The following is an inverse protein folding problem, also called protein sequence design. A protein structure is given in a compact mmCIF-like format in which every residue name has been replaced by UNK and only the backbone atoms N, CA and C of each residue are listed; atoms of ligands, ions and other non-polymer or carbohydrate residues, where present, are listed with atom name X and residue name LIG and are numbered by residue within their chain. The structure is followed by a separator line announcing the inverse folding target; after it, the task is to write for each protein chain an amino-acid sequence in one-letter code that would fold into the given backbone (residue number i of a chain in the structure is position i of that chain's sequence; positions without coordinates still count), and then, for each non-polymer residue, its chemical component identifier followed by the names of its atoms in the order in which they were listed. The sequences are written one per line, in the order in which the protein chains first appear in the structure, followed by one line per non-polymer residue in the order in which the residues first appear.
data_IF_470038520610
#
_entry.id   IF_470038520610
#
_cell.length_a   1.000
_cell.length_b   1.000
_cell.length_c   1.000
_cell.angle_alpha   90.00
_cell.angle_beta   90.00
_cell.angle_gamma   90.00
#
_symmetry.space_group_name_H-M   'P 1'
#
loop_
_entity.id
_entity.type
_entity.pdbx_description
1 polymer ?
#
# COMPACT_ATOMS: atom_id res chain seq x y z
N UNK A 1 13.15 -3.04 9.76
CA UNK A 1 14.30 -1.97 10.34
C UNK A 1 14.60 -2.46 11.65
N UNK A 2 14.86 -3.62 12.14
CA UNK A 2 14.93 -3.70 13.77
C UNK A 2 16.63 -3.80 13.82
N UNK A 3 17.43 -4.29 12.44
CA UNK A 3 18.90 -4.52 12.58
C UNK A 3 19.32 -2.93 12.29
N UNK A 4 18.95 -2.02 11.90
CA UNK A 4 19.23 -0.37 12.02
C UNK A 4 18.91 -0.12 13.31
N UNK A 5 20.39 0.74 14.05
CA UNK A 5 20.09 1.73 15.68
C UNK A 5 18.65 2.36 15.00
N UNK A 6 18.01 2.24 16.24
CA UNK A 6 16.76 3.33 16.34
C UNK A 6 16.82 4.80 15.98
N UNK A 7 18.06 5.54 16.38
CA UNK A 7 18.64 6.76 16.29
C UNK A 7 18.65 7.01 14.43
N UNK A 8 18.42 5.66 13.77
CA UNK A 8 19.07 5.79 12.54
C UNK A 8 18.06 5.22 11.34
N UNK A 9 16.93 4.66 11.72
CA UNK A 9 16.04 4.24 10.75
C UNK A 9 15.36 5.17 10.20
N UNK A 10 16.01 5.19 8.93
CA UNK A 10 15.25 6.26 7.82
C UNK A 10 15.28 5.46 6.12
N UNK A 11 14.82 5.54 5.47
CA UNK A 11 14.58 4.27 4.58
C UNK A 11 16.19 4.85 3.69
N UNK A 12 16.48 5.78 3.89
CA UNK A 12 17.41 6.91 2.98
C UNK A 12 18.93 5.94 3.32
N UNK A 13 18.71 6.19 5.47
CA UNK A 13 19.95 5.60 6.00
C UNK A 13 20.24 4.11 5.65
N UNK A 14 18.99 3.28 5.17
CA UNK A 14 18.82 1.98 5.01
C UNK A 14 19.53 1.54 4.14
N UNK A 15 18.96 2.48 2.88
CA UNK A 15 19.41 2.58 1.50
C UNK A 15 20.27 2.64 1.21
N UNK A 16 21.68 3.71 1.59
CA UNK A 16 22.76 3.95 1.55
C UNK A 16 23.69 2.92 2.19
N UNK A 17 23.12 2.84 3.49
CA UNK A 17 24.46 1.97 3.85
C UNK A 17 24.49 0.18 3.53
N UNK A 18 23.08 -0.23 3.26
CA UNK A 18 23.17 -1.25 2.02
C UNK A 18 23.68 -1.36 0.65
N UNK A 19 23.24 -0.27 0.11
CA UNK A 19 23.72 -0.10 -1.02
C UNK A 19 25.19 0.36 -1.35
N UNK A 20 26.20 0.54 -0.16
CA UNK A 20 27.32 0.68 -0.24
C UNK A 20 28.12 -0.39 -0.01
N UNK A 21 27.39 -1.68 0.81
CA UNK A 21 27.65 -2.72 1.20
C UNK A 21 27.38 -3.71 -0.10
N UNK A 22 26.81 -3.34 -1.45
CA UNK A 22 26.59 -3.80 -1.97
C UNK A 22 25.18 -5.26 -1.78
N UNK A 23 25.11 -4.66 -1.04
CA UNK A 23 23.23 -5.65 -0.58
C UNK A 23 22.31 -4.47 -1.28
N UNK A 24 22.41 -3.90 -2.58
CA UNK A 24 20.72 -3.65 -3.41
C UNK A 24 19.63 -4.27 -3.59
N UNK A 25 20.23 -5.51 -3.79
CA UNK A 25 19.05 -6.50 -3.67
C UNK A 25 18.21 -6.48 -2.17
N UNK A 26 18.72 -6.45 -1.09
CA UNK A 26 18.03 -6.04 -0.10
C UNK A 26 17.45 -5.42 -0.36
N UNK A 27 17.80 -4.02 -0.25
CA UNK A 27 17.02 -2.80 -0.22
C UNK A 27 15.92 -2.45 -1.56
N UNK A 28 15.91 -3.41 -2.41
CA UNK A 28 14.78 -3.82 -3.76
C UNK A 28 13.65 -4.38 -2.93
N UNK A 29 13.84 -5.10 -2.35
CA UNK A 29 13.35 -6.18 -1.28
C UNK A 29 12.24 -5.35 -0.28
N UNK A 30 13.02 -4.96 0.06
CA UNK A 30 12.10 -4.17 1.64
C UNK A 30 11.48 -3.47 0.88
N UNK A 31 11.95 -2.52 -0.05
CA UNK A 31 11.19 -1.35 -0.59
C UNK A 31 9.54 -2.24 -1.25
N UNK A 32 9.92 -3.31 -1.77
CA UNK A 32 8.81 -3.81 -2.37
C UNK A 32 8.20 -4.15 -1.64
N UNK A 33 8.77 -4.87 -0.58
CA UNK A 33 7.22 -5.38 0.74
C UNK A 33 6.60 -4.26 1.03
N UNK A 34 7.33 -3.31 1.53
CA UNK A 34 6.80 -1.67 2.50
C UNK A 34 5.76 -1.45 1.12
N UNK A 35 6.09 -1.39 -0.10
CA UNK A 35 4.77 -1.22 -1.38
C UNK A 35 3.56 -2.30 -0.97
N UNK A 36 4.21 -3.24 -0.97
CA UNK A 36 2.96 -4.45 -1.24
C UNK A 36 2.16 -4.02 0.21
N UNK A 37 2.90 -4.11 1.20
CA UNK A 37 1.91 -3.82 2.83
C UNK A 37 1.18 -2.86 2.30
N UNK A 38 1.73 -1.55 2.18
CA UNK A 38 0.83 -0.48 1.81
C UNK A 38 -0.19 -1.04 1.01
N UNK A 39 -0.44 -1.02 0.05
CA UNK A 39 -0.94 -1.86 -1.26
C UNK A 39 -2.46 -2.62 -0.15
N UNK A 40 -1.90 -3.43 0.11
CA UNK A 40 -2.69 -4.76 1.40
C UNK A 40 -3.60 -3.99 2.44
N UNK A 41 -2.92 -2.57 2.72
CA UNK A 41 -3.72 -2.17 4.02
C UNK A 41 -4.50 -1.10 3.23
N UNK A 42 -4.17 -0.20 1.76
CA UNK A 42 -5.44 0.58 1.23
C UNK A 42 -6.47 -0.15 0.54
N UNK A 43 -6.30 -1.90 0.04
CA UNK A 43 -7.20 -2.50 -0.22
C UNK A 43 -8.13 -2.90 1.02
N UNK A 44 -7.61 -3.50 1.74
CA UNK A 44 -8.25 -3.72 3.06
C UNK A 44 -9.55 -3.02 3.21
N UNK A 45 -8.86 -1.73 3.73
CA UNK A 45 -9.69 -0.32 4.13
C UNK A 45 -11.26 -0.26 3.28
N UNK A 46 -10.01 -0.23 1.88
CA UNK A 46 -11.26 0.42 0.44
C UNK A 46 -12.49 -1.11 0.65
N UNK A 47 -12.25 -2.02 0.93
CA UNK A 47 -13.35 -3.37 1.24
C UNK A 47 -14.34 -3.26 2.33
N UNK A 48 -13.83 -3.19 3.22
CA UNK A 48 -14.20 -2.39 4.74
C UNK A 48 -14.96 -1.06 4.26
N UNK A 49 -14.77 0.22 4.11
CA UNK A 49 -15.41 0.78 3.93
C UNK A 49 -16.41 1.22 2.59
N UNK A 50 -16.18 -0.26 1.35
CA UNK A 50 -17.75 -0.41 0.55
C UNK A 50 -18.74 -1.37 1.45
N UNK A 51 -17.87 -2.29 2.55
CA UNK A 51 -19.07 -3.00 2.87
C UNK A 51 -19.79 -2.46 3.87
N UNK A 52 -19.68 -1.52 4.45
CA UNK A 52 -20.01 -0.64 5.83
C UNK A 52 -21.07 -0.03 4.98
N UNK A 53 -21.05 0.23 3.94
CA UNK A 53 -21.71 1.16 3.04
C UNK A 53 -21.13 2.82 3.17
N UNK A 54 -20.00 3.38 3.87
CA UNK A 54 -19.54 4.68 3.42
C UNK A 54 -19.99 5.23 2.50
N UNK A 55 -19.79 6.73 2.59
CA UNK A 55 -20.18 7.39 1.93
C UNK A 55 -18.59 7.97 0.84
N UNK A 56 -19.28 7.52 -0.18
CA UNK A 56 -18.01 8.07 -1.82
C UNK A 56 -17.29 9.09 -1.12
N UNK A 57 -17.71 9.95 -0.73
CA UNK A 57 -16.70 11.39 0.10
C UNK A 57 -15.39 10.45 0.43
N UNK A 58 -15.79 10.20 1.78
CA UNK A 58 -15.02 9.58 3.07
C UNK A 58 -14.13 8.47 2.13
N UNK A 59 -14.51 7.30 1.40
CA UNK A 59 -13.72 6.59 0.84
C UNK A 59 -13.22 7.80 -0.37
N UNK A 60 -13.50 8.26 -0.54
CA UNK A 60 -12.25 8.96 -1.54
C UNK A 60 -11.21 9.53 -0.82
N UNK A 61 -11.59 10.10 0.25
CA UNK A 61 -10.66 11.38 1.44
C UNK A 61 -9.61 10.20 2.15
N UNK A 62 -10.24 9.32 2.40
CA UNK A 62 -9.63 7.90 3.11
C UNK A 62 -8.35 7.98 2.44
N UNK A 63 -8.87 6.92 1.30
CA UNK A 63 -7.98 6.61 0.08
C UNK A 63 -6.82 7.49 -0.12
N UNK A 64 -7.28 8.96 -0.57
CA UNK A 64 -6.07 9.67 -0.88
C UNK A 64 -5.00 9.99 0.10
N UNK A 65 -5.41 10.01 1.39
CA UNK A 65 -4.25 9.89 2.45
C UNK A 65 -3.56 8.81 2.68
N UNK A 66 -3.99 8.08 2.85
CA UNK A 66 -3.07 6.52 2.55
C UNK A 66 -2.38 6.38 1.21
N UNK A 67 -2.68 6.84 0.00
CA UNK A 67 -1.80 6.86 -1.02
C UNK A 67 -0.80 8.43 -0.88
N UNK A 68 -1.25 8.87 -0.33
CA UNK A 68 0.12 10.40 0.08
C UNK A 68 0.84 9.56 0.84
N UNK A 69 0.29 9.00 2.29
CA UNK A 69 1.41 8.81 3.32
C UNK A 69 2.59 7.62 2.98
N UNK A 70 1.88 6.49 1.93
CA UNK A 70 2.75 5.45 1.39
C UNK A 70 3.32 5.86 -0.06
N UNK A 71 3.55 6.79 -0.83
CA UNK A 71 3.72 7.43 -1.81
C UNK A 71 3.42 6.48 -3.22
N UNK A 72 1.84 5.46 -3.17
CA UNK A 72 1.81 4.80 -4.26
C UNK A 72 1.44 6.22 -5.36
N UNK A 73 1.94 5.37 -6.21
CA UNK A 73 1.43 6.00 -7.55
C UNK A 73 0.30 5.63 -8.35
N UNK A 74 -0.30 6.79 -8.74
CA UNK A 74 -1.71 7.01 -9.29
C UNK A 74 -2.02 5.75 -10.00
N UNK A 75 -1.12 5.13 -11.25
CA UNK A 75 -1.43 4.04 -11.70
C UNK A 75 -1.78 2.90 -10.84
N UNK A 76 -0.81 2.65 -10.00
CA UNK A 76 -1.19 1.69 -9.15
C UNK A 76 -2.35 1.19 -7.96
N UNK A 77 -3.15 2.93 -7.61
CA UNK A 77 -3.67 3.54 -7.11
C UNK A 77 -5.23 3.33 -7.62
N UNK A 78 -5.53 3.53 -9.05
CA UNK A 78 -6.45 3.35 -10.31
C UNK A 78 -6.93 1.70 -10.24
N UNK A 79 -5.17 0.88 -10.41
CA UNK A 79 -5.89 -0.62 -10.35
C UNK A 79 -6.02 -1.12 -9.68
N UNK A 80 -5.85 -0.98 -8.71
CA UNK A 80 -5.84 -1.79 -6.59
C UNK A 80 -7.45 -0.61 -7.04
N UNK A 81 -8.15 0.06 -6.71
CA UNK A 81 -9.34 0.38 -6.62
C UNK A 81 -10.36 0.03 -7.75
N UNK A 82 -10.18 0.02 -8.75
CA UNK A 82 -10.72 -1.01 -9.83
C UNK A 82 -10.95 -2.52 -9.29
N UNK A 83 -9.84 -2.70 -9.53
CA UNK A 83 -9.84 -4.61 -9.04
C UNK A 83 -10.66 -4.66 -7.47
N UNK A 84 -10.51 -4.39 -6.76
CA UNK A 84 -11.16 -4.25 -5.42
C UNK A 84 -12.82 -4.11 -5.60
N UNK A 85 -13.42 -3.23 -6.66
CA UNK A 85 -14.52 -2.26 -6.36
C UNK A 85 -15.23 -3.82 -7.72
N UNK A 86 -14.76 -3.89 -8.50
CA UNK A 86 -14.69 -5.46 -9.50
C UNK A 86 -14.97 -6.88 -8.65
N UNK A 87 -14.07 -6.90 -7.69
CA UNK A 87 -14.00 -7.95 -7.05
C UNK A 87 -15.53 -8.34 -6.13
N UNK A 88 -16.12 -6.89 -5.70
CA UNK A 88 -17.00 -6.85 -4.77
C UNK A 88 -18.43 -6.97 -5.70
N UNK A 89 -18.51 -6.40 -6.91
CA UNK A 89 -19.49 -6.52 -7.81
C UNK A 89 -19.06 -8.03 -8.57
N UNK A 90 -18.18 -8.76 -8.63
CA UNK A 90 -18.54 -9.79 -9.46
C UNK A 90 -18.43 -10.92 -8.18
N UNK A 91 -18.88 -10.83 -7.18
CA UNK A 91 -18.44 -11.73 -6.22
C UNK A 91 -19.59 -11.86 -5.82
N UNK A 92 -20.35 -10.45 -5.61
CA UNK A 92 -22.17 -10.16 -5.49
C UNK A 92 -22.71 -11.03 -6.81
N UNK A 93 -22.19 -11.25 -7.73
CA UNK A 93 -22.58 -11.87 -9.47
C UNK A 93 -23.29 -13.30 -9.33
N UNK A 94 -22.25 -13.96 -8.55
CA UNK A 94 -21.72 -15.76 -8.36
C UNK A 94 -22.43 -16.09 -6.96
N UNK A 95 -23.40 -15.42 -6.21
CA UNK A 95 -23.69 -15.42 -4.82
C UNK A 95 -25.48 -15.01 -5.39
N UNK A 96 -25.78 -14.96 -6.61
CA UNK A 96 -27.40 -14.78 -6.55
C UNK A 96 -27.61 -16.26 -7.55
#
# INVERSE_FOLDING_TARGET
MEFVPPNKRSDEYFRTVFEEKGLADIVKLHMAQASQEAKKELQEQLEEQISEGASIKDIVADIREIANKHCIPDQELIVLIWSTVMAQVLGFFFSI
#
